data_IF_575420748313
#
_entry.id   IF_575420748313
#
_cell.length_a   1.000
_cell.length_b   1.000
_cell.length_c   1.000
_cell.angle_alpha   90.00
_cell.angle_beta   90.00
_cell.angle_gamma   90.00
#
_symmetry.space_group_name_H-M   'P 1'
#
loop_
_entity.id
_entity.type
_entity.pdbx_description
1 polymer ?
#
# COMPACT_ATOMS: atom_id res chain seq x y z
N UNK A 1 36.11 45.56 21.21
CA UNK A 1 35.72 46.63 20.36
C UNK A 1 35.44 46.04 18.40
N UNK A 2 33.89 46.44 18.20
CA UNK A 2 33.76 45.46 16.89
C UNK A 2 34.69 46.56 15.86
N UNK A 3 35.37 45.56 14.84
CA UNK A 3 35.88 46.39 13.54
C UNK A 3 35.19 46.59 12.85
N UNK A 4 34.28 47.88 12.49
CA UNK A 4 33.56 48.72 11.17
C UNK A 4 34.71 47.89 10.24
N UNK A 5 34.01 46.58 9.53
CA UNK A 5 34.60 46.45 8.05
C UNK A 5 33.45 46.82 7.32
N UNK A 6 34.02 48.16 5.95
CA UNK A 6 33.22 48.89 5.68
C UNK A 6 32.74 48.14 4.17
N UNK A 7 31.71 47.95 4.00
CA UNK A 7 30.34 47.42 3.43
C UNK A 7 30.69 47.56 2.38
N UNK A 8 31.33 46.08 1.46
CA UNK A 8 31.24 46.21 0.12
C UNK A 8 30.09 46.82 -0.64
N UNK A 9 29.52 47.51 -1.54
CA UNK A 9 28.77 47.84 -2.55
C UNK A 9 28.13 46.46 -3.61
N UNK A 10 28.56 45.46 -3.69
CA UNK A 10 28.29 44.18 -4.31
C UNK A 10 26.89 44.45 -5.40
N UNK A 11 26.10 45.15 -4.89
CA UNK A 11 24.76 45.57 -6.01
C UNK A 11 25.05 46.11 -7.42
N UNK A 12 25.91 46.70 -7.60
CA UNK A 12 26.43 47.22 -8.49
C UNK A 12 27.60 46.51 -9.59
N UNK A 13 27.21 46.51 -10.34
CA UNK A 13 28.38 46.07 -11.75
C UNK A 13 29.73 46.75 -11.40
N UNK A 14 29.72 48.04 -11.66
CA UNK A 14 30.75 48.89 -11.46
C UNK A 14 31.21 49.18 -10.17
N UNK A 15 30.60 48.88 -9.19
CA UNK A 15 31.58 48.68 -7.77
C UNK A 15 31.65 47.39 -7.86
N UNK A 16 31.11 46.22 -8.33
CA UNK A 16 32.23 44.92 -8.49
C UNK A 16 33.43 44.55 -9.34
N UNK A 17 33.20 45.55 -10.30
CA UNK A 17 34.31 45.44 -11.21
C UNK A 17 35.46 46.04 -11.05
N UNK A 18 35.52 46.82 -10.09
CA UNK A 18 37.13 47.61 -9.30
C UNK A 18 37.32 46.88 -7.80
N UNK A 19 36.56 45.99 -7.65
CA UNK A 19 37.10 44.49 -6.77
C UNK A 19 38.60 44.18 -6.96
N UNK A 20 39.46 44.27 -6.28
CA UNK A 20 40.76 43.30 -6.93
C UNK A 20 40.25 41.63 -6.89
N UNK A 21 40.97 41.15 -7.62
CA UNK A 21 41.10 39.78 -7.38
C UNK A 21 41.40 38.83 -5.43
N UNK A 22 41.05 37.84 -5.09
CA UNK A 22 40.98 37.33 -4.41
C UNK A 22 40.75 36.25 -4.27
N UNK A 23 41.43 34.80 -3.00
CA UNK A 23 41.12 33.81 -2.93
C UNK A 23 39.81 33.74 -1.94
N UNK A 24 39.66 34.73 -1.49
CA UNK A 24 38.00 34.75 -0.37
C UNK A 24 37.12 35.39 -1.18
N UNK A 25 35.72 35.12 -0.67
CA UNK A 25 34.70 35.94 -1.40
C UNK A 25 34.38 37.05 -0.44
N UNK A 26 33.82 38.12 -1.13
CA UNK A 26 33.59 39.32 -0.69
C UNK A 26 32.20 39.03 0.22
N UNK A 27 32.09 39.47 1.57
CA UNK A 27 31.16 38.59 1.95
C UNK A 27 29.93 40.02 2.33
N UNK A 28 28.80 39.86 2.00
CA UNK A 28 27.80 41.03 3.03
C UNK A 28 26.73 40.32 3.45
N UNK A 29 26.41 40.45 4.63
CA UNK A 29 25.21 40.58 5.48
C UNK A 29 24.30 40.85 4.77
N UNK A 30 23.46 39.89 5.14
CA UNK A 30 21.96 40.09 4.84
C UNK A 30 21.52 40.32 6.33
N UNK A 31 21.28 39.04 7.32
CA UNK A 31 20.96 38.99 8.74
C UNK A 31 22.10 38.02 9.60
N UNK A 32 21.45 38.03 10.83
CA UNK A 32 22.65 37.54 11.87
C UNK A 32 22.96 36.10 10.83
N UNK A 33 24.15 35.90 11.02
CA UNK A 33 24.29 34.06 10.10
C UNK A 33 24.11 34.05 9.06
N UNK A 34 23.80 34.65 8.35
CA UNK A 34 23.63 34.39 6.56
C UNK A 34 24.50 35.70 6.40
N UNK A 35 24.91 35.10 4.84
CA UNK A 35 25.81 36.28 4.09
C UNK A 35 25.69 35.85 2.42
N UNK A 36 25.41 36.46 1.79
CA UNK A 36 25.70 36.56 0.11
C UNK A 36 27.22 37.21 0.33
N UNK A 37 28.13 36.46 -0.41
CA UNK A 37 29.21 36.30 -1.16
C UNK A 37 29.45 36.83 -2.29
N UNK A 38 30.47 37.28 -3.12
CA UNK A 38 30.82 37.65 -4.37
C UNK A 38 32.19 37.32 -4.45
N UNK A 39 32.18 36.45 -5.51
CA UNK A 39 34.01 35.55 -5.67
C UNK A 39 34.50 36.48 -7.12
N UNK A 40 35.44 37.14 -6.96
CA UNK A 40 36.30 37.97 -8.04
C UNK A 40 37.50 36.78 -8.40
N UNK A 41 36.93 36.15 -9.53
CA UNK A 41 37.93 35.58 -10.40
C UNK A 41 38.35 36.24 -11.78
N UNK A 42 39.44 36.06 -12.29
CA UNK A 42 40.26 36.29 -13.30
C UNK A 42 39.33 36.54 -14.37
N UNK A 43 38.35 35.54 -14.84
CA UNK A 43 37.03 35.94 -15.83
C UNK A 43 35.51 35.93 -15.16
N UNK A 44 35.55 37.20 -14.47
CA UNK A 44 34.64 37.09 -14.04
C UNK A 44 34.28 36.79 -12.78
N UNK A 45 33.22 37.55 -12.14
CA UNK A 45 32.31 37.02 -11.02
C UNK A 45 31.82 35.85 -10.16
N UNK A 46 31.43 34.89 -9.58
CA UNK A 46 30.64 34.30 -9.19
C UNK A 46 29.66 34.53 -7.45
N UNK A 47 28.30 34.11 -7.35
CA UNK A 47 28.03 34.51 -5.87
C UNK A 47 28.00 33.35 -5.68
N UNK A 48 28.32 33.22 -4.19
CA UNK A 48 28.01 31.89 -3.39
C UNK A 48 27.53 32.17 -1.93
N UNK A 49 26.65 31.82 -1.42
CA UNK A 49 25.99 32.20 -0.22
C UNK A 49 26.43 31.22 0.76
N UNK A 50 26.12 31.52 2.37
CA UNK A 50 26.58 31.37 3.58
C UNK A 50 25.36 31.51 4.55
N UNK A 51 25.42 30.33 5.19
CA UNK A 51 24.55 30.28 6.57
C UNK A 51 25.60 29.43 7.86
N UNK A 52 24.71 30.09 8.66
CA UNK A 52 25.64 29.28 10.09
C UNK A 52 23.91 28.54 10.37
N UNK A 53 23.19 27.85 10.46
CA UNK A 53 21.92 26.97 11.10
C UNK A 53 22.19 26.85 12.23
N UNK A 54 21.26 27.01 13.34
CA UNK A 54 21.32 27.35 14.80
C UNK A 54 21.91 26.04 15.43
N UNK A 55 21.42 25.02 14.43
CA UNK A 55 22.40 23.70 15.90
C UNK A 55 23.85 23.07 15.51
N UNK A 56 24.67 24.10 14.31
CA UNK A 56 25.91 23.95 13.51
C UNK A 56 26.39 25.18 14.15
N UNK A 57 27.84 24.60 14.28
CA UNK A 57 28.80 25.71 14.70
C UNK A 57 29.66 26.22 13.60
N UNK A 58 29.28 25.92 12.50
CA UNK A 58 30.10 25.70 11.12
C UNK A 58 29.31 26.60 10.21
N UNK A 59 30.15 27.20 9.73
CA UNK A 59 29.12 27.54 8.15
C UNK A 59 29.06 26.92 7.03
N UNK A 60 27.72 26.55 6.27
CA UNK A 60 27.61 25.94 5.85
C UNK A 60 27.96 26.49 4.26
N UNK A 61 27.93 26.34 3.03
CA UNK A 61 28.48 27.43 1.73
C UNK A 61 27.49 26.66 0.62
N UNK A 62 27.24 27.35 -0.18
CA UNK A 62 26.61 26.96 -1.63
C UNK A 62 26.86 28.23 -2.87
N UNK A 63 27.56 27.45 -3.86
CA UNK A 63 27.34 28.30 -5.30
C UNK A 63 26.14 28.36 -5.54
N UNK A 64 26.02 29.78 -5.98
CA UNK A 64 24.43 29.76 -6.56
C UNK A 64 24.76 29.78 -8.15
N UNK A 65 25.68 30.44 -8.50
CA UNK A 65 26.21 30.89 -9.98
C UNK A 65 26.70 31.93 -10.56
N UNK A 66 26.97 32.26 -11.79
CA UNK A 66 27.99 33.25 -12.14
C UNK A 66 27.66 34.24 -11.95
N UNK A 67 27.88 35.35 -12.02
CA UNK A 67 27.54 36.85 -11.58
C UNK A 67 27.58 37.67 -12.99
N UNK A 68 26.80 38.75 -13.21
CA UNK A 68 26.31 39.33 -14.51
C UNK A 68 27.48 40.37 -14.68
N UNK A 69 28.32 39.95 -14.51
CA UNK A 69 29.80 41.10 -14.65
C UNK A 69 29.85 41.57 -16.14
N UNK A 70 29.24 40.18 -17.20
CA UNK A 70 30.30 40.73 -18.21
C UNK A 70 29.15 40.25 -19.08
N UNK A 71 28.27 39.28 -18.91
CA UNK A 71 26.79 39.04 -19.38
C UNK A 71 26.06 39.36 -19.19
N UNK A 72 24.52 39.56 -19.77
CA UNK A 72 23.17 40.04 -18.76
C UNK A 72 22.53 38.87 -17.97
N UNK A 73 21.98 38.63 -17.01
CA UNK A 73 21.49 37.73 -15.47
C UNK A 73 20.00 37.20 -17.03
N UNK A 74 20.42 35.54 -16.84
CA UNK A 74 19.59 34.57 -17.46
C UNK A 74 18.41 34.63 -16.18
N UNK A 75 18.92 34.58 -14.69
CA UNK A 75 18.15 33.62 -13.87
C UNK A 75 18.39 32.89 -13.52
N UNK A 76 19.05 32.03 -14.48
CA UNK A 76 19.38 30.72 -13.96
C UNK A 76 20.81 30.30 -13.65
N UNK A 77 22.10 30.25 -14.50
CA UNK A 77 23.11 30.46 -14.71
C UNK A 77 23.97 31.70 -14.08
N UNK A 78 23.54 32.57 -14.70
CA UNK A 78 24.29 34.30 -14.66
C UNK A 78 22.75 35.20 -13.91
N UNK A 79 23.60 35.46 -12.96
CA UNK A 79 22.51 36.15 -11.76
C UNK A 79 22.94 37.13 -11.52
N UNK A 80 22.19 38.23 -11.43
CA UNK A 80 21.95 39.69 -11.12
C UNK A 80 22.67 39.77 -9.50
N UNK A 81 22.69 40.92 -8.66
CA UNK A 81 22.79 40.71 -6.90
C UNK A 81 21.38 40.31 -6.93
N UNK A 82 20.26 41.25 -7.70
CA UNK A 82 19.04 40.56 -7.02
C UNK A 82 18.10 39.18 -6.98
N UNK A 83 18.38 38.27 -8.13
CA UNK A 83 18.66 37.12 -8.09
C UNK A 83 19.10 36.16 -7.40
N UNK A 84 20.15 36.61 -6.65
CA UNK A 84 21.69 36.07 -6.40
C UNK A 84 20.92 35.81 -4.95
N UNK A 85 20.44 37.12 -4.58
CA UNK A 85 20.09 37.15 -3.13
C UNK A 85 18.48 36.08 -2.70
N UNK A 86 17.63 36.75 -3.78
CA UNK A 86 16.88 35.61 -4.02
C UNK A 86 16.91 34.04 -3.92
N UNK A 87 17.50 33.95 -4.31
CA UNK A 87 18.06 32.74 -3.93
C UNK A 87 19.16 31.85 -3.19
N UNK A 88 19.70 32.63 -2.61
CA UNK A 88 20.46 32.74 -1.26
C UNK A 88 19.07 32.74 -0.27
N UNK A 89 18.08 33.59 -0.05
CA UNK A 89 17.12 33.25 0.86
C UNK A 89 16.36 32.18 0.66
N UNK A 90 16.03 31.81 -0.49
CA UNK A 90 15.16 30.49 -0.49
C UNK A 90 15.97 29.33 -0.46
N UNK A 91 17.59 29.13 -0.18
CA UNK A 91 18.62 28.64 0.32
C UNK A 91 18.64 28.35 1.94
N UNK A 92 18.91 29.54 2.57
CA UNK A 92 18.61 29.66 3.63
C UNK A 92 17.13 29.21 4.44
N UNK A 93 16.28 29.37 4.34
CA UNK A 93 14.77 28.90 4.24
C UNK A 93 14.66 27.03 4.10
N UNK A 94 15.39 26.60 3.42
CA UNK A 94 15.51 25.17 3.03
C UNK A 94 16.50 24.90 4.26
N UNK A 95 17.48 25.42 4.40
CA UNK A 95 18.44 24.84 5.50
C UNK A 95 17.68 24.75 6.84
N UNK A 96 17.00 25.58 7.20
CA UNK A 96 16.41 25.65 8.06
C UNK A 96 15.17 25.02 8.74
N UNK A 97 14.32 24.86 7.61
CA UNK A 97 13.31 23.74 7.03
C UNK A 97 13.99 22.58 6.01
N UNK A 98 14.64 21.26 6.48
CA UNK A 98 15.15 20.79 6.48
C UNK A 98 14.14 19.72 5.60
N UNK A 99 12.83 19.83 5.94
CA UNK A 99 12.11 19.68 5.42
C UNK A 99 10.40 19.91 4.15
N UNK A 100 11.57 21.40 4.05
CA UNK A 100 11.29 21.90 2.66
C UNK A 100 11.66 21.77 0.95
N UNK A 101 10.92 21.06 0.70
CA UNK A 101 11.28 20.31 -0.68
C UNK A 101 11.59 21.47 -1.59
N UNK A 102 12.21 22.04 -2.28
CA UNK A 102 12.08 22.84 -3.61
C UNK A 102 10.74 22.66 -4.23
N UNK A 103 9.78 24.24 -4.18
CA UNK A 103 8.32 24.42 -4.94
C UNK A 103 8.45 23.64 -6.26
N UNK A 104 9.55 23.35 -7.51
CA UNK A 104 9.73 23.09 -8.42
C UNK A 104 9.75 21.33 -8.34
N UNK A 105 10.11 20.43 -7.31
CA UNK A 105 10.20 19.29 -7.02
C UNK A 105 8.96 18.79 -6.26
N UNK A 106 7.41 19.49 -6.19
CA UNK A 106 6.74 19.45 -5.75
C UNK A 106 5.70 18.79 -6.57
N UNK A 107 5.51 17.49 -7.07
CA UNK A 107 4.84 17.31 -8.12
C UNK A 107 3.84 16.02 -7.60
N UNK A 108 2.95 15.62 -8.11
CA UNK A 108 1.68 14.14 -7.85
C UNK A 108 3.18 13.40 -7.73
N UNK A 109 4.14 13.39 -9.15
CA UNK A 109 4.91 12.34 -8.98
C UNK A 109 5.57 12.32 -7.73
N UNK A 110 6.18 13.13 -7.21
CA UNK A 110 7.23 12.88 -5.47
C UNK A 110 5.56 12.23 -4.69
N UNK A 111 5.09 13.07 -5.12
CA UNK A 111 4.01 12.51 -3.83
C UNK A 111 3.83 11.02 -3.54
N UNK A 112 3.60 10.50 -4.48
CA UNK A 112 3.64 9.50 -5.02
C UNK A 112 4.29 8.62 -4.68
N UNK A 113 6.00 8.85 -4.93
CA UNK A 113 6.84 8.51 -4.66
C UNK A 113 7.19 7.88 -3.30
N UNK A 114 7.19 8.98 -2.52
CA UNK A 114 6.60 9.08 -1.04
C UNK A 114 6.33 8.11 -0.76
N UNK A 115 4.73 8.32 -0.82
CA UNK A 115 3.93 7.33 -0.06
C UNK A 115 4.25 5.42 -0.84
N UNK A 116 4.98 5.65 -1.59
CA UNK A 116 4.97 3.78 -2.10
C UNK A 116 6.10 3.61 -1.46
N UNK A 117 7.20 4.25 -1.31
CA UNK A 117 8.02 4.45 -0.37
C UNK A 117 8.08 4.19 1.09
N UNK A 118 7.16 5.39 1.78
CA UNK A 118 6.38 4.44 3.11
C UNK A 118 5.70 3.50 3.16
N UNK A 119 4.82 2.94 1.97
CA UNK A 119 4.15 1.49 1.94
C UNK A 119 5.24 0.14 2.05
N UNK A 120 5.87 0.48 1.37
CA UNK A 120 6.81 -0.72 1.22
C UNK A 120 7.80 -1.18 2.60
N UNK A 121 8.39 0.41 2.91
CA UNK A 121 9.43 -0.47 4.28
C UNK A 121 7.97 -0.45 5.09
N UNK A 122 6.94 -0.14 4.98
CA UNK A 122 5.62 -1.01 6.30
C UNK A 122 5.55 -2.07 6.15
N UNK A 123 5.29 -2.59 5.05
CA UNK A 123 4.98 -3.86 4.51
C UNK A 123 5.76 -5.29 4.20
N UNK A 124 7.75 -4.11 4.55
CA UNK A 124 8.60 -5.12 4.38
C UNK A 124 9.09 -5.25 5.97
N UNK A 125 8.71 -4.38 6.94
CA UNK A 125 9.21 -4.70 8.25
C UNK A 125 8.02 -5.36 9.11
N UNK A 126 6.61 -5.56 8.34
CA UNK A 126 5.94 -6.94 8.63
C UNK A 126 6.05 -8.34 8.19
N UNK A 127 6.81 -8.16 6.77
CA UNK A 127 7.20 -9.18 6.29
C UNK A 127 8.32 -10.23 6.83
N UNK A 128 9.12 -9.28 7.59
CA UNK A 128 10.32 -9.71 7.61
C UNK A 128 11.68 -9.40 6.43
N UNK A 129 11.31 -9.29 5.09
CA UNK A 129 11.81 -9.12 3.98
C UNK A 129 11.21 -7.97 2.78
N UNK A 130 12.17 -7.33 2.24
CA UNK A 130 11.79 -6.49 1.35
C UNK A 130 10.61 -6.35 0.24
N UNK A 131 9.47 -6.56 0.15
CA UNK A 131 8.59 -6.36 -0.37
C UNK A 131 8.26 -4.91 -1.01
N UNK A 132 7.41 -4.77 -2.20
CA UNK A 132 7.13 -3.87 -2.89
C UNK A 132 5.31 -3.95 -2.81
N UNK A 133 4.83 -2.77 -2.22
CA UNK A 133 3.17 -2.93 -2.22
C UNK A 133 2.49 -2.75 -3.41
N UNK A 134 0.98 -3.40 -3.42
CA UNK A 134 0.51 -3.15 -4.03
C UNK A 134 0.23 -2.28 -4.87
N UNK A 135 -0.05 -0.99 -3.70
CA UNK A 135 -0.29 0.41 -4.01
C UNK A 135 0.46 1.01 -5.37
N UNK A 136 2.05 0.57 -4.46
CA UNK A 136 3.14 1.28 -5.61
C UNK A 136 2.76 1.08 -6.88
N UNK A 137 2.43 -0.34 -7.03
CA UNK A 137 2.27 -1.35 -8.54
C UNK A 137 0.89 -0.51 -9.50
N UNK A 138 0.14 -0.25 -8.73
CA UNK A 138 -1.18 0.39 -8.92
C UNK A 138 -1.12 2.11 -9.32
N UNK A 139 0.00 2.68 -8.81
CA UNK A 139 0.48 4.10 -8.50
C UNK A 139 1.13 4.75 -9.71
N UNK A 140 1.90 3.47 -9.75
CA UNK A 140 3.32 3.42 -10.95
C UNK A 140 2.94 3.84 -12.00
N UNK A 141 1.66 2.48 -12.15
CA UNK A 141 1.11 2.17 -13.42
C UNK A 141 -0.14 3.22 -14.06
N UNK A 142 -0.64 4.00 -13.32
CA UNK A 142 -1.93 4.83 -13.83
C UNK A 142 -2.09 6.23 -13.32
N UNK A 143 -0.94 6.79 -12.22
CA UNK A 143 -0.21 8.12 -11.79
C UNK A 143 0.58 8.60 -12.37
N UNK A 144 1.90 7.76 -12.22
CA UNK A 144 3.00 8.34 -12.76
C UNK A 144 3.25 8.12 -14.13
N UNK A 145 3.20 7.09 -14.78
CA UNK A 145 2.97 7.04 -16.42
C UNK A 145 2.12 8.03 -16.92
N UNK A 146 0.60 8.50 -16.39
CA UNK A 146 0.23 9.61 -16.84
C UNK A 146 0.80 10.83 -16.74
N UNK A 147 1.27 11.30 -17.55
CA UNK A 147 2.53 12.71 -17.50
C UNK A 147 1.41 13.99 -17.19
N UNK A 148 0.60 13.69 -18.20
CA UNK A 148 -0.89 14.90 -17.72
C UNK A 148 -0.86 15.31 -16.38
N UNK A 149 -0.85 14.20 -15.48
CA UNK A 149 -1.23 14.20 -13.71
C UNK A 149 0.00 14.05 -13.27
N UNK A 150 1.11 13.25 -13.38
CA UNK A 150 2.25 12.80 -12.61
C UNK A 150 2.81 14.36 -12.56
N UNK A 151 3.49 15.51 -13.71
CA UNK A 151 4.26 16.39 -13.82
C UNK A 151 3.18 18.00 -13.26
N UNK A 152 1.96 17.49 -12.74
CA UNK A 152 1.33 18.68 -11.97
C UNK A 152 2.00 19.10 -10.57
N UNK A 153 2.35 20.34 -10.74
CA UNK A 153 2.54 20.60 -9.58
C UNK A 153 1.70 20.71 -8.31
N UNK A 154 2.04 20.46 -7.23
CA UNK A 154 1.08 20.29 -6.17
C UNK A 154 0.27 21.90 -5.81
N UNK A 155 1.17 22.70 -5.68
CA UNK A 155 0.33 24.35 -5.65
C UNK A 155 -0.58 24.51 -6.35
N UNK A 156 -0.70 23.98 -8.10
CA UNK A 156 -1.73 23.98 -8.96
C UNK A 156 -2.54 23.08 -9.27
N UNK A 157 -2.36 22.19 -8.30
CA UNK A 157 -3.31 21.30 -8.66
C UNK A 157 -4.52 21.38 -8.01
N UNK A 158 -5.45 21.39 -9.32
CA UNK A 158 -6.83 21.68 -9.21
C UNK A 158 -7.96 20.49 -9.37
N UNK A 159 -8.76 20.60 -8.79
CA UNK A 159 -10.23 19.42 -8.74
C UNK A 159 -10.41 19.21 -10.33
N UNK A 160 -10.02 19.67 -11.27
CA UNK A 160 -10.42 19.62 -12.49
C UNK A 160 -9.56 18.48 -13.36
N UNK A 161 -8.09 19.12 -13.36
CA UNK A 161 -7.18 18.08 -13.08
C UNK A 161 -7.30 16.51 -12.59
N UNK A 162 -7.62 16.55 -11.26
CA UNK A 162 -8.23 15.05 -10.59
C UNK A 162 -9.24 14.45 -11.41
N UNK A 163 -9.86 14.97 -11.64
CA UNK A 163 -11.72 14.65 -12.34
C UNK A 163 -10.96 14.27 -13.81
N UNK A 164 -10.18 15.27 -14.68
CA UNK A 164 -10.14 14.80 -15.60
C UNK A 164 -9.12 13.80 -16.02
N UNK A 165 -7.74 13.13 -15.04
CA UNK A 165 -7.50 11.72 -14.93
C UNK A 165 -8.53 10.64 -14.42
N UNK A 166 -9.03 11.05 -13.99
CA UNK A 166 -10.64 9.25 -12.91
C UNK A 166 -11.11 9.89 -14.39
N UNK A 167 -11.21 10.57 -15.40
CA UNK A 167 -12.31 10.11 -16.76
C UNK A 167 -11.52 9.80 -17.62
N UNK A 168 -10.14 9.19 -17.88
CA UNK A 168 -8.94 8.75 -18.25
C UNK A 168 -8.92 7.38 -18.10
N UNK A 169 -9.16 6.97 -16.84
CA UNK A 169 -9.59 5.36 -16.23
C UNK A 169 -10.94 4.97 -16.91
N UNK A 170 -11.45 5.06 -17.88
CA UNK A 170 -12.30 4.47 -18.42
C UNK A 170 -12.65 2.76 -18.94
N UNK A 171 -11.40 2.41 -19.14
CA UNK A 171 -10.85 0.91 -19.44
C UNK A 171 -10.87 0.38 -18.15
N UNK A 172 -10.84 0.79 -17.06
CA UNK A 172 -10.71 -0.15 -15.61
C UNK A 172 -12.34 -0.28 -14.75
N UNK A 173 -12.33 -1.72 -14.83
CA UNK A 173 -13.35 -1.62 -13.63
C UNK A 173 -13.95 -0.72 -12.49
N UNK A 174 -14.43 -0.51 -12.16
CA UNK A 174 -15.57 0.74 -11.29
C UNK A 174 -14.69 0.27 -10.02
N UNK A 175 -14.51 -0.60 -9.26
CA UNK A 175 -13.82 -0.76 -8.13
C UNK A 175 -12.71 -0.96 -8.02
N UNK A 176 -11.98 -1.28 -8.89
CA UNK A 176 -10.55 -0.47 -9.80
C UNK A 176 -10.16 0.79 -9.52
N UNK A 177 -10.65 1.41 -10.01
CA UNK A 177 -10.91 2.81 -10.14
C UNK A 177 -11.08 3.70 -8.82
N UNK A 178 -12.19 3.22 -8.10
CA UNK A 178 -12.19 3.50 -6.70
C UNK A 178 -10.60 3.10 -5.52
N UNK A 179 -10.55 2.20 -5.81
CA UNK A 179 -9.28 1.75 -4.68
C UNK A 179 -7.93 2.62 -5.37
N UNK A 180 -7.70 2.96 -7.00
CA UNK A 180 -6.78 3.57 -7.39
C UNK A 180 -7.14 5.45 -7.11
N UNK A 181 -8.52 6.05 -7.08
CA UNK A 181 -8.50 6.98 -6.81
C UNK A 181 -8.33 7.00 -4.95
N UNK A 182 -8.69 6.14 -4.17
CA UNK A 182 -8.47 5.99 -2.77
C UNK A 182 -6.81 5.73 -2.11
N UNK A 183 -6.12 5.16 -2.80
CA UNK A 183 -4.77 5.21 -3.00
C UNK A 183 -4.08 6.77 -2.78
N UNK A 184 -3.96 7.36 -4.50
CA UNK A 184 -4.08 8.24 -4.86
C UNK A 184 -4.14 9.80 -3.60
N UNK A 185 -5.17 9.69 -2.98
CA UNK A 185 -5.74 10.29 -2.00
C UNK A 185 -5.24 10.44 -1.12
N UNK A 186 -4.60 8.80 -0.62
CA UNK A 186 -3.71 8.57 0.64
C UNK A 186 -2.37 9.55 0.33
N UNK A 187 -2.00 9.27 -0.91
CA UNK A 187 -0.45 9.79 -1.18
C UNK A 187 -0.97 10.90 -0.94
N UNK A 188 -1.36 11.73 -2.15
CA UNK A 188 -1.62 13.59 -1.62
C UNK A 188 -1.55 13.60 -0.33
N UNK A 189 -2.90 13.47 0.43
CA UNK A 189 -2.91 13.59 2.19
C UNK A 189 -1.63 13.26 2.87
N UNK A 190 -0.84 12.51 2.60
CA UNK A 190 0.57 12.50 3.51
C UNK A 190 1.37 13.21 3.23
N UNK A 191 1.36 13.64 1.45
CA UNK A 191 2.33 14.37 1.10
C UNK A 191 2.36 15.67 1.90
N UNK A 192 0.67 16.07 2.16
CA UNK A 192 0.54 17.30 2.61
C UNK A 192 0.83 17.50 3.95
N UNK A 193 0.23 16.36 4.70
CA UNK A 193 0.79 16.34 6.76
C UNK A 193 2.32 16.28 6.80
N UNK A 194 2.88 15.70 5.69
CA UNK A 194 4.61 16.28 6.24
C UNK A 194 5.50 17.25 5.84
N UNK A 195 4.43 17.79 3.98
CA UNK A 195 5.27 19.25 3.73
C UNK A 195 3.69 20.59 3.82
N UNK A 196 3.58 20.32 5.27
CA UNK A 196 1.98 20.96 5.51
C UNK A 196 2.58 22.79 5.16
N UNK A 197 3.75 23.01 5.22
CA UNK A 197 4.23 24.54 5.25
C UNK A 197 4.61 24.98 4.02
N UNK A 198 4.77 23.91 2.67
CA UNK A 198 5.09 23.98 1.45
C UNK A 198 3.94 23.99 0.57
N UNK A 199 2.21 23.49 1.09
CA UNK A 199 1.36 23.44 0.17
C UNK A 199 0.39 24.40 0.85
N UNK A 200 -0.78 24.47 -0.48
CA UNK A 200 -1.76 25.95 -0.12
C UNK A 200 -2.89 25.10 1.21
N UNK A 201 -3.20 26.07 1.86
CA UNK A 201 -3.47 25.45 3.23
C UNK A 201 -5.08 24.90 2.82
N UNK A 202 -6.10 24.85 1.78
CA UNK A 202 -7.06 24.11 1.00
C UNK A 202 -6.89 23.08 0.77
N UNK A 203 -5.51 22.90 -0.01
CA UNK A 203 -5.18 21.63 -1.01
C UNK A 203 -5.68 19.93 -0.64
N UNK A 204 -5.94 19.96 1.23
CA UNK A 204 -6.82 18.45 1.44
C UNK A 204 -8.77 18.90 1.04
N UNK A 205 -9.06 20.34 0.93
CA UNK A 205 -10.21 19.83 0.36
C UNK A 205 -10.15 19.84 -1.46
N UNK A 206 -9.73 20.32 -2.39
CA UNK A 206 -9.20 19.99 -3.71
C UNK A 206 -9.04 18.38 -3.76
N UNK A 207 -7.91 17.92 -3.09
CA UNK A 207 -7.98 16.06 -3.08
C UNK A 207 -9.38 15.56 -2.60
N UNK A 208 -9.56 15.89 -1.90
CA UNK A 208 -11.12 15.13 -1.25
C UNK A 208 -12.78 15.76 -2.22
N UNK A 209 -12.80 16.80 -3.22
CA UNK A 209 -13.58 16.95 -3.93
C UNK A 209 -13.29 16.40 -5.21
N UNK A 210 -12.20 16.74 -5.58
CA UNK A 210 -11.31 16.13 -7.11
C UNK A 210 -11.18 14.56 -7.17
N UNK A 211 -11.37 14.30 -6.19
CA UNK A 211 -11.48 12.37 -5.89
C UNK A 211 -12.75 12.11 -4.81
N UNK A 212 -13.52 13.11 -5.08
CA UNK A 212 -14.83 12.12 -4.79
C UNK A 212 -15.10 11.20 -5.80
N UNK A 213 -15.71 9.94 -5.28
CA UNK A 213 -16.77 9.14 -6.10
C UNK A 213 -17.87 9.59 -6.72
N UNK A 214 -18.11 9.35 -8.33
CA UNK A 214 -19.21 9.86 -8.57
C UNK A 214 -20.20 9.13 -8.07
N UNK A 215 -21.33 9.73 -7.50
CA UNK A 215 -22.62 8.76 -6.64
C UNK A 215 -23.35 7.70 -7.80
N UNK A 216 -22.80 7.93 -9.27
CA UNK A 216 -23.17 6.51 -10.22
C UNK A 216 -22.98 5.18 -9.60
N UNK A 217 -21.54 5.53 -8.93
CA UNK A 217 -20.79 3.94 -8.24
C UNK A 217 -21.47 3.20 -7.34
N UNK A 218 -22.49 4.01 -6.41
CA UNK A 218 -23.69 2.88 -5.64
C UNK A 218 -24.61 2.10 -6.14
N UNK A 219 -25.40 2.84 -7.67
CA UNK A 219 -26.20 1.98 -7.90
C UNK A 219 -25.95 1.31 -8.96
N UNK A 220 -25.08 0.48 -9.51
CA UNK A 220 -24.71 -0.54 -10.23
C UNK A 220 -24.11 -1.59 -9.82
N UNK A 221 -24.07 -2.32 -8.58
CA UNK A 221 -23.32 -3.81 -8.42
C UNK A 221 -23.43 -3.72 -6.36
N UNK A 222 -24.36 -4.44 -6.02
CA UNK A 222 -24.65 -5.11 -5.06
C UNK A 222 -23.41 -6.30 -5.26
N UNK A 223 -22.46 -6.19 -4.29
CA UNK A 223 -21.44 -6.95 -4.86
C UNK A 223 -21.91 -8.13 -4.20
N UNK A 224 -22.62 -9.15 -4.26
CA UNK A 224 -23.89 -10.15 -4.18
C UNK A 224 -22.51 -11.26 -4.70
N UNK A 225 -22.36 -12.00 -3.55
CA UNK A 225 -21.42 -13.31 -3.69
C UNK A 225 -21.52 -13.52 -5.04
N UNK A 226 -21.02 -13.90 -6.25
CA UNK A 226 -21.46 -14.79 -7.73
C UNK A 226 -22.11 -16.04 -7.24
N UNK A 227 -22.95 -16.19 -7.72
CA UNK A 227 -23.91 -17.68 -7.57
C UNK A 227 -23.05 -18.57 -8.41
N UNK A 228 -22.10 -18.42 -9.29
CA UNK A 228 -21.21 -19.44 -9.65
C UNK A 228 -20.11 -19.52 -8.60
N UNK A 229 -19.49 -18.96 -7.51
CA UNK A 229 -18.59 -19.33 -6.57
C UNK A 229 -19.38 -19.59 -5.33
N UNK A 230 -20.50 -20.25 -5.26
CA UNK A 230 -21.46 -20.54 -3.67
C UNK A 230 -21.69 -22.36 -4.15
N UNK A 231 -20.72 -23.10 -3.63
CA UNK A 231 -20.92 -24.33 -4.11
C UNK A 231 -21.79 -25.21 -2.78
N UNK A 232 -22.48 -25.89 -3.46
CA UNK A 232 -22.86 -26.75 -2.24
C UNK A 232 -21.46 -27.82 -1.77
N UNK A 233 -22.13 -28.56 -0.96
CA UNK A 233 -21.25 -29.61 -0.26
C UNK A 233 -20.88 -30.62 -1.10
N UNK A 234 -21.81 -31.39 -2.05
CA UNK A 234 -21.58 -32.45 -2.89
C UNK A 234 -20.10 -31.84 -3.79
N UNK A 235 -20.69 -30.61 -4.02
CA UNK A 235 -19.70 -29.88 -5.27
C UNK A 235 -18.33 -29.95 -4.03
N UNK A 236 -18.19 -29.24 -3.01
CA UNK A 236 -17.33 -29.40 -2.10
C UNK A 236 -16.40 -30.41 -1.89
N UNK A 237 -16.75 -31.31 -1.83
CA UNK A 237 -16.48 -32.75 -1.41
C UNK A 237 -15.92 -33.52 -2.37
N UNK A 238 -16.23 -33.49 -4.03
CA UNK A 238 -15.36 -33.66 -4.89
C UNK A 238 -14.53 -32.47 -5.48
N UNK A 239 -13.94 -31.66 -5.03
CA UNK A 239 -13.25 -30.98 -5.08
C UNK A 239 -11.53 -31.76 -4.57
N UNK A 240 -12.19 -32.00 -2.68
CA UNK A 240 -11.40 -32.34 -1.77
C UNK A 240 -10.91 -33.86 -2.56
N UNK A 241 -11.67 -34.35 -3.24
CA UNK A 241 -11.29 -35.95 -3.15
C UNK A 241 -10.66 -35.51 -4.65
N UNK A 242 -11.37 -35.02 -5.88
CA UNK A 242 -10.03 -34.89 -7.14
C UNK A 242 -8.77 -33.88 -6.34
N UNK A 243 -8.90 -33.17 -5.55
CA UNK A 243 -7.16 -32.28 -5.03
C UNK A 243 -6.33 -33.60 -4.18
N UNK A 244 -7.11 -34.83 -3.73
CA UNK A 244 -6.53 -35.92 -3.02
C UNK A 244 -5.85 -36.60 -3.90
N UNK A 245 -6.64 -37.21 -4.83
CA UNK A 245 -5.94 -37.84 -5.95
C UNK A 245 -4.82 -37.03 -7.09
N UNK A 246 -5.12 -36.37 -7.33
CA UNK A 246 -4.09 -35.60 -7.98
C UNK A 246 -2.91 -35.00 -7.45
N UNK A 247 -2.78 -35.13 -6.21
CA UNK A 247 -1.68 -34.61 -5.52
C UNK A 247 -0.53 -35.48 -4.51
N UNK A 248 0.30 -36.16 -5.21
CA UNK A 248 0.83 -37.31 -5.07
C UNK A 248 1.75 -37.05 -3.75
N UNK A 249 1.67 -35.87 -3.33
CA UNK A 249 2.62 -35.21 -1.68
C UNK A 249 1.75 -34.81 -0.94
N UNK A 250 0.37 -34.42 -1.14
CA UNK A 250 -0.87 -34.40 -0.13
C UNK A 250 -0.86 -32.87 0.41
N UNK A 251 0.46 -32.08 -0.17
CA UNK A 251 0.73 -30.80 -0.01
C UNK A 251 -0.93 -29.22 -0.23
N UNK A 252 -1.06 -29.66 -1.66
CA UNK A 252 -2.41 -28.96 -1.91
C UNK A 252 -3.64 -29.15 -1.94
N UNK A 253 -3.53 -30.56 -1.39
CA UNK A 253 -5.06 -31.63 -0.97
C UNK A 253 -4.98 -31.02 0.48
N UNK A 254 -3.72 -30.67 1.20
CA UNK A 254 -4.09 -30.93 2.64
C UNK A 254 -4.26 -28.99 3.05
N UNK A 255 -4.44 -27.96 1.96
CA UNK A 255 -4.71 -26.67 1.43
C UNK A 255 -5.73 -26.43 1.40
N UNK A 256 -6.66 -27.20 0.20
CA UNK A 256 -7.84 -27.45 -0.08
C UNK A 256 -8.73 -27.88 0.65
N UNK A 257 -8.41 -28.96 2.06
CA UNK A 257 -9.36 -29.62 3.11
C UNK A 257 -9.27 -28.37 3.46
N UNK A 258 -8.00 -27.52 4.49
CA UNK A 258 -8.74 -26.06 5.28
C UNK A 258 -9.00 -25.10 4.86
N UNK A 259 -8.80 -24.89 3.64
CA UNK A 259 -9.50 -23.36 2.79
C UNK A 259 -11.76 -24.45 2.94
N UNK A 260 -11.55 -25.37 2.80
CA UNK A 260 -13.33 -25.86 3.14
C UNK A 260 -13.24 -25.63 4.01
N UNK A 261 -12.73 -26.47 5.46
CA UNK A 261 -13.29 -26.69 6.16
C UNK A 261 -13.23 -25.82 7.46
N UNK A 262 -11.97 -24.64 7.26
CA UNK A 262 -12.50 -23.63 8.11
C UNK A 262 -13.12 -22.49 7.83
N UNK A 263 -13.20 -21.85 5.66
CA UNK A 263 -13.30 -21.05 5.49
C UNK A 263 -12.61 -20.02 5.66
N UNK A 264 -11.43 -20.10 6.11
CA UNK A 264 -9.98 -19.03 5.94
C UNK A 264 -10.07 -18.06 5.00
N UNK A 265 -9.03 -16.79 5.14
CA UNK A 265 -8.36 -16.50 4.05
C UNK A 265 -6.84 -17.48 3.76
N UNK A 266 -6.19 -17.70 2.50
CA UNK A 266 -5.05 -17.98 2.36
C UNK A 266 -4.27 -17.43 3.15
N UNK A 267 -4.08 -16.32 3.35
CA UNK A 267 -3.02 -15.43 3.62
C UNK A 267 -3.23 -15.67 5.37
N UNK A 268 -4.28 -16.14 5.89
CA UNK A 268 -4.56 -16.64 7.45
C UNK A 268 -3.87 -18.22 7.59
N UNK A 269 -4.22 -18.85 6.66
CA UNK A 269 -4.11 -20.69 6.38
C UNK A 269 -2.11 -20.48 6.75
N UNK A 270 -1.54 -19.93 5.48
CA UNK A 270 -0.16 -20.05 5.18
C UNK A 270 0.75 -19.55 6.80
N UNK A 271 0.00 -18.63 7.40
CA UNK A 271 0.77 -17.92 8.76
C UNK A 271 0.60 -19.32 9.92
N UNK A 272 -0.34 -20.15 9.72
CA UNK A 272 -0.50 -21.26 10.68
C UNK A 272 0.86 -22.06 11.04
N UNK A 273 1.16 -22.93 12.01
CA UNK A 273 2.12 -23.60 12.78
C UNK A 273 1.64 -24.71 12.95
N UNK A 274 2.29 -25.58 13.34
CA UNK A 274 2.32 -26.95 13.80
C UNK A 274 1.42 -26.69 15.24
N UNK A 275 1.87 -25.86 16.26
CA UNK A 275 1.03 -25.69 17.30
C UNK A 275 0.09 -25.14 17.52
N UNK A 276 -0.41 -24.59 16.36
CA UNK A 276 -2.03 -24.25 16.53
C UNK A 276 -2.77 -25.13 15.89
N UNK A 277 -2.98 -26.50 15.83
CA UNK A 277 -3.58 -27.73 15.29
C UNK A 277 -3.30 -28.42 17.19
N UNK A 278 -4.73 -27.93 17.52
CA UNK A 278 -5.44 -28.63 18.59
C UNK A 278 -6.26 -30.06 18.95
N UNK A 279 -5.43 -30.90 18.45
CA UNK A 279 -5.70 -32.26 18.18
C UNK A 279 -7.10 -32.78 19.19
N UNK A 280 -6.72 -32.69 20.66
CA UNK A 280 -7.31 -32.84 21.78
C UNK A 280 -8.72 -32.26 21.70
N UNK A 281 -9.10 -31.02 21.56
CA UNK A 281 -10.27 -30.16 21.30
C UNK A 281 -10.70 -29.83 19.86
N UNK A 282 -10.36 -30.85 18.88
CA UNK A 282 -10.87 -31.04 17.92
C UNK A 282 -10.99 -29.66 16.82
N UNK A 283 -10.22 -28.75 17.03
CA UNK A 283 -10.16 -27.70 16.57
C UNK A 283 -8.68 -26.97 16.17
N UNK A 284 -8.93 -25.92 14.82
CA UNK A 284 -7.86 -25.12 14.87
C UNK A 284 -7.48 -23.58 15.27
N UNK A 285 -6.33 -23.11 15.51
CA UNK A 285 -6.40 -22.02 15.89
C UNK A 285 -5.61 -21.02 14.79
N UNK A 286 -6.77 -20.31 14.20
CA UNK A 286 -6.42 -19.38 12.87
C UNK A 286 -6.01 -17.96 12.93
N UNK A 287 -5.02 -17.66 12.58
CA UNK A 287 -4.91 -16.05 13.00
C UNK A 287 -5.81 -14.92 12.23
N UNK A 288 -6.29 -14.39 12.90
CA UNK A 288 -6.65 -13.21 12.32
C UNK A 288 -6.29 -12.12 11.21
N UNK A 289 -6.75 -11.86 9.97
CA UNK A 289 -6.54 -10.95 9.03
C UNK A 289 -5.66 -9.92 9.85
N UNK A 290 -4.35 -9.52 9.36
CA UNK A 290 -3.55 -8.00 9.95
C UNK A 290 -4.65 -7.07 9.36
N UNK A 291 -6.17 -6.55 9.62
CA UNK A 291 -7.41 -5.59 9.50
C UNK A 291 -6.57 -4.78 10.56
N UNK A 292 -6.78 -3.15 10.55
CA UNK A 292 -6.22 -2.40 11.49
C UNK A 292 -4.83 -1.64 11.81
N UNK A 293 -4.59 -0.38 12.70
CA UNK A 293 -3.55 0.10 13.47
C UNK A 293 -3.26 -0.85 14.43
N UNK A 294 -2.23 -1.34 14.79
CA UNK A 294 -1.72 -1.90 15.67
C UNK A 294 -2.21 -2.86 17.34
N UNK A 295 -3.09 -3.72 15.92
CA UNK A 295 -3.45 -5.22 17.35
C UNK A 295 -2.62 -6.49 16.81
N UNK A 296 -2.46 -7.30 17.69
CA UNK A 296 -1.79 -8.31 17.91
C UNK A 296 -2.94 -9.29 16.87
N UNK A 297 -2.63 -10.37 16.08
CA UNK A 297 -3.20 -11.07 15.70
C UNK A 297 -3.95 -11.92 16.93
N UNK A 298 -5.05 -11.93 16.63
CA UNK A 298 -5.71 -12.72 17.91
C UNK A 298 -5.99 -14.02 17.19
N UNK A 299 -6.47 -14.81 18.16
CA UNK A 299 -6.54 -16.24 17.16
C UNK A 299 -7.91 -16.80 17.33
N UNK A 300 -8.74 -17.61 16.24
CA UNK A 300 -10.10 -18.08 15.90
C UNK A 300 -10.32 -19.39 16.25
N UNK A 301 -11.18 -19.84 16.73
CA UNK A 301 -10.87 -21.12 17.34
C UNK A 301 -12.10 -21.65 16.68
N UNK A 302 -11.39 -22.74 15.24
CA UNK A 302 -12.31 -23.02 14.31
C UNK A 302 -12.68 -24.56 14.94
N UNK A 303 -13.70 -25.15 15.04
CA UNK A 303 -13.56 -26.50 15.28
C UNK A 303 -13.86 -27.50 13.68
N UNK A 304 -12.90 -28.53 13.90
CA UNK A 304 -13.18 -29.35 12.75
C UNK A 304 -13.56 -30.75 13.18
N UNK A 305 -14.11 -31.60 12.30
CA UNK A 305 -14.52 -32.79 12.01
C UNK A 305 -13.75 -34.05 12.14
N UNK A 306 -14.24 -35.37 12.70
CA UNK A 306 -12.94 -35.89 12.87
C UNK A 306 -12.49 -36.56 11.86
N UNK A 307 -12.71 -36.33 10.63
CA UNK A 307 -12.57 -36.83 9.33
C UNK A 307 -10.64 -35.95 9.16
N UNK A 308 -11.51 -34.61 8.93
CA UNK A 308 -10.21 -33.58 8.92
C UNK A 308 -9.29 -33.24 10.36
N UNK A 309 -9.56 -34.00 11.34
CA UNK A 309 -8.77 -33.83 12.56
C UNK A 309 -7.76 -35.21 12.24
N UNK A 310 -8.25 -36.24 11.50
CA UNK A 310 -7.50 -37.76 11.14
C UNK A 310 -6.38 -36.89 10.47
N UNK A 311 -6.78 -36.76 8.58
CA UNK A 311 -5.70 -35.97 8.21
C UNK A 311 -4.43 -35.52 8.88
N UNK A 312 -5.02 -33.77 9.74
CA UNK A 312 -4.10 -33.22 10.29
C UNK A 312 -3.14 -33.89 11.04
N UNK A 313 -3.29 -34.95 11.93
CA UNK A 313 -2.69 -36.43 12.94
C UNK A 313 -1.82 -36.44 11.98
N UNK A 314 -1.95 -37.01 10.43
CA UNK A 314 -1.02 -38.10 9.93
C UNK A 314 -0.18 -36.30 9.41
N UNK A 315 -0.30 -35.10 9.04
CA UNK A 315 0.32 -34.02 8.92
C UNK A 315 1.03 -33.50 9.57
N UNK A 316 1.07 -33.78 10.86
CA UNK A 316 1.72 -32.81 12.03
C UNK A 316 2.72 -33.91 12.71
N UNK A 317 2.20 -35.70 12.40
CA UNK A 317 3.45 -36.32 13.08
C UNK A 317 5.07 -36.21 12.87
N UNK A 318 5.31 -36.10 14.10
CA UNK A 318 6.80 -36.34 14.07
C UNK A 318 7.32 -34.67 13.74
N UNK A 319 6.72 -33.50 13.12
CA UNK A 319 7.17 -32.03 13.32
C UNK A 319 7.24 -31.11 14.39
N UNK A 320 8.20 -30.11 14.02
CA UNK A 320 8.68 -29.17 15.52
C UNK A 320 6.94 -28.17 15.42
N UNK A 321 6.19 -27.52 16.66
CA UNK A 321 5.73 -27.47 16.96
C UNK A 321 5.40 -25.87 15.94
N UNK A 322 6.81 -25.45 15.89
CA UNK A 322 7.21 -23.71 15.42
C UNK A 322 7.02 -24.35 13.94
N UNK A 323 7.32 -24.94 13.38
CA UNK A 323 7.03 -25.40 11.59
C UNK A 323 5.65 -25.00 11.48
N UNK A 324 5.77 -24.24 9.97
CA UNK A 324 4.49 -23.92 9.56
C UNK A 324 4.01 -25.25 8.74
N UNK A 325 1.95 -24.92 9.38
CA UNK A 325 1.48 -26.21 8.96
C UNK A 325 1.57 -26.91 7.77
N UNK A 326 1.49 -25.51 7.03
CA UNK A 326 1.19 -25.82 5.15
C UNK A 326 2.31 -25.70 4.57
N UNK A 327 2.90 -26.93 4.02
CA UNK A 327 4.40 -26.72 3.61
C UNK A 327 4.49 -27.06 2.01
N UNK A 328 5.07 -27.11 0.96
CA UNK A 328 5.37 -27.80 -0.19
C UNK A 328 6.60 -27.84 -1.07
N UNK A 329 6.89 -29.16 -1.61
CA UNK A 329 8.35 -28.82 -2.48
C UNK A 329 8.60 -27.67 -3.17
N UNK A 330 10.06 -27.20 -2.94
CA UNK A 330 10.51 -26.38 -3.91
C UNK A 330 11.35 -27.52 -5.01
N UNK A 331 11.33 -27.18 -5.82
CA UNK A 331 11.45 -27.20 -6.89
C UNK A 331 13.00 -26.20 -6.81
N UNK A 332 14.47 -27.32 -7.42
CA UNK A 332 15.46 -26.88 -8.44
C UNK A 332 15.59 -27.46 -9.69
N UNK A 333 15.65 -26.02 -10.90
CA UNK A 333 16.16 -26.53 -11.70
C UNK A 333 17.47 -26.85 -11.84
N UNK A 334 17.78 -28.12 -12.95
CA UNK A 334 19.03 -29.18 -12.84
C UNK A 334 19.55 -28.85 -14.34
N UNK A 335 18.68 -28.73 -14.98
CA UNK A 335 18.91 -28.77 -16.63
C UNK A 335 17.68 -27.79 -17.30
N UNK A 336 18.04 -28.26 -18.49
CA UNK A 336 16.88 -27.38 -19.73
C UNK A 336 15.15 -28.14 -19.40
N UNK A 337 14.51 -27.66 -18.92
CA UNK A 337 13.41 -28.62 -18.70
C UNK A 337 13.55 -29.52 -17.21
N UNK A 338 14.46 -29.48 -16.25
CA UNK A 338 14.51 -30.97 -15.64
C UNK A 338 14.31 -29.87 -14.36
N UNK A 339 13.48 -30.88 -13.52
CA UNK A 339 13.32 -30.01 -12.12
C UNK A 339 13.34 -31.77 -11.38
N UNK A 340 14.50 -30.91 -10.05
CA UNK A 340 14.10 -32.00 -9.04
C UNK A 340 13.74 -31.24 -7.15
N UNK A 341 13.08 -32.17 -6.44
CA UNK A 341 12.65 -31.85 -5.33
C UNK A 341 13.68 -31.20 -4.39
N UNK A 342 13.82 -30.39 -4.06
CA UNK A 342 15.17 -29.32 -3.42
C UNK A 342 14.47 -29.98 -1.44
N UNK A 343 13.94 -29.11 -1.40
CA UNK A 343 13.30 -29.11 0.17
C UNK A 343 12.00 -28.50 0.07
N UNK A 344 10.80 -29.21 1.44
CA UNK A 344 9.67 -28.58 1.76
C UNK A 344 10.01 -27.08 2.73
N UNK A 345 9.21 -26.61 2.36
CA UNK A 345 8.76 -25.25 2.50
C UNK A 345 7.51 -24.35 2.60
N UNK A 346 7.31 -23.38 3.46
CA UNK A 346 5.62 -22.93 3.31
C UNK A 346 5.23 -22.46 1.99
N UNK A 347 4.16 -22.38 1.83
CA UNK A 347 3.23 -21.42 1.02
C UNK A 347 3.64 -19.91 0.81
N UNK A 348 3.99 -19.33 -0.12
CA UNK A 348 4.06 -18.10 0.02
C UNK A 348 3.18 -17.47 -0.35
N UNK A 349 2.76 -17.39 -1.34
CA UNK A 349 1.80 -16.48 -2.29
C UNK A 349 0.34 -17.41 -2.69
N UNK A 350 -1.09 -17.02 -2.94
CA UNK A 350 -2.18 -17.88 -3.31
C UNK A 350 -1.77 -18.10 -4.66
N UNK A 351 -0.96 -17.44 -5.83
CA UNK A 351 -0.99 -17.78 -6.97
C UNK A 351 0.20 -19.35 -7.68
N UNK A 352 0.45 -19.60 -6.20
CA UNK A 352 1.45 -20.85 -6.28
C UNK A 352 0.24 -22.28 -6.17
N UNK A 353 -0.93 -22.34 -5.29
CA UNK A 353 -1.90 -22.85 -6.11
C UNK A 353 -2.83 -22.70 -7.44
N UNK A 354 -2.77 -21.59 -8.14
CA UNK A 354 -3.86 -21.72 -9.47
C UNK A 354 -3.86 -22.58 -10.55
N UNK A 355 -2.46 -22.97 -10.27
CA UNK A 355 -2.21 -24.20 -11.16
C UNK A 355 -3.10 -25.61 -11.38
N UNK A 356 -2.78 -26.25 -10.18
CA UNK A 356 -3.65 -27.25 -9.53
C UNK A 356 -5.36 -26.82 -9.28
N UNK A 357 -5.26 -25.68 -8.74
CA UNK A 357 -6.57 -25.76 -8.56
C UNK A 357 -7.52 -25.06 -9.74
N UNK A 358 -7.12 -24.72 -10.79
CA UNK A 358 -7.73 -24.47 -12.22
C UNK A 358 -8.06 -26.33 -13.06
N UNK A 359 -6.72 -27.46 -12.37
CA UNK A 359 -7.02 -28.45 -12.76
C UNK A 359 -8.23 -29.30 -12.08
N UNK A 360 -8.14 -29.23 -10.89
CA UNK A 360 -9.12 -29.69 -10.35
C UNK A 360 -10.55 -29.40 -10.30
N UNK A 361 -10.77 -28.04 -10.90
CA UNK A 361 -11.99 -27.11 -11.00
C UNK A 361 -12.74 -27.71 -12.16
N UNK A 362 -11.61 -27.89 -13.08
CA UNK A 362 -12.56 -28.03 -14.52
C UNK A 362 -12.52 -29.73 -14.31
N UNK A 363 -11.81 -30.50 -14.09
CA UNK A 363 -12.10 -31.85 -13.63
C UNK A 363 -13.13 -31.81 -13.53
N UNK A 364 -13.31 -31.15 -12.30
CA UNK A 364 -15.36 -31.03 -11.22
C UNK A 364 -16.09 -30.67 -12.35
N UNK A 365 -15.87 -30.55 -13.64
CA UNK A 365 -16.50 -29.21 -14.44
C UNK A 365 -17.30 -27.83 -13.73
N UNK A 366 -16.14 -27.49 -12.55
CA UNK A 366 -17.07 -26.18 -11.87
C UNK A 366 -16.06 -25.23 -12.66
N UNK A 367 -15.60 -25.22 -14.07
CA UNK A 367 -14.53 -23.75 -14.51
C UNK A 367 -15.18 -22.54 -14.21
N UNK A 368 -13.78 -21.81 -13.85
CA UNK A 368 -14.01 -20.02 -13.67
C UNK A 368 -14.23 -20.42 -12.35
N UNK A 369 -14.29 -21.22 -10.64
CA UNK A 369 -14.61 -21.69 -9.57
C UNK A 369 -13.46 -20.79 -9.09
N UNK A 370 -13.24 -19.86 -8.29
CA UNK A 370 -11.77 -19.42 -7.77
C UNK A 370 -11.75 -20.06 -6.79
N UNK A 371 -10.33 -20.26 -5.52
CA UNK A 371 -10.13 -20.98 -4.19
C UNK A 371 -11.36 -20.54 -3.32
N UNK A 372 -11.81 -19.35 -3.39
CA UNK A 372 -12.31 -18.10 -2.62
C UNK A 372 -13.77 -18.39 -2.70
N UNK A 373 -14.08 -19.21 -3.21
CA UNK A 373 -15.51 -20.01 -3.62
C UNK A 373 -15.98 -21.13 -1.79
N UNK A 374 -14.73 -21.69 -1.63
CA UNK A 374 -14.60 -22.49 -0.80
C UNK A 374 -15.52 -21.58 0.82
N UNK A 375 -14.56 -20.39 1.20
CA UNK A 375 -15.48 -19.27 1.94
C UNK A 375 -16.27 -18.95 1.85
N UNK A 376 -16.90 -18.59 0.81
CA UNK A 376 -18.02 -18.31 0.42
C UNK A 376 -19.13 -19.64 0.87
N UNK A 377 -18.68 -20.51 0.08
CA UNK A 377 -19.39 -21.60 0.38
C UNK A 377 -19.81 -21.84 1.93
N UNK A 378 -18.75 -21.97 2.71
CA UNK A 378 -17.91 -22.23 4.43
C UNK A 378 -19.56 -20.96 4.94
N UNK A 379 -19.27 -19.39 4.36
CA UNK A 379 -20.27 -18.65 5.14
C UNK A 379 -21.84 -18.85 4.86
N UNK A 380 -21.92 -19.05 3.94
CA UNK A 380 -23.70 -19.83 3.10
C UNK A 380 -24.16 -20.81 4.01
N UNK A 381 -23.02 -21.86 4.17
CA UNK A 381 -23.37 -23.16 5.09
C UNK A 381 -23.66 -22.62 6.49
N UNK A 382 -22.58 -21.46 7.20
CA UNK A 382 -22.88 -21.09 8.31
C UNK A 382 -24.65 -20.73 8.59
N UNK A 383 -24.59 -19.62 7.53
CA UNK A 383 -26.03 -19.04 7.64
C UNK A 383 -27.18 -20.03 7.21
N UNK A 384 -27.29 -21.12 6.35
CA UNK A 384 -27.88 -22.02 6.34
C UNK A 384 -28.60 -22.87 7.50
N UNK A 385 -27.09 -22.91 8.69
CA UNK A 385 -27.21 -24.20 9.38
C UNK A 385 -27.71 -23.20 10.72
N UNK A 386 -28.42 -22.20 10.47
CA UNK A 386 -28.57 -20.65 11.34
C UNK A 386 -27.89 -20.31 12.27
N UNK A 387 -26.62 -20.48 12.13
CA UNK A 387 -25.73 -20.18 13.50
C UNK A 387 -25.99 -18.31 13.41
N UNK A 388 -26.04 -17.72 14.52
CA UNK A 388 -26.06 -16.31 14.49
C UNK A 388 -25.01 -15.69 13.89
N UNK A 389 -25.67 -14.40 12.80
CA UNK A 389 -25.08 -13.58 11.78
C UNK A 389 -23.16 -13.26 12.32
N UNK A 390 -22.90 -12.83 13.81
CA UNK A 390 -22.07 -12.63 14.11
C UNK A 390 -21.35 -13.76 14.63
N UNK A 391 -21.79 -14.42 15.09
CA UNK A 391 -20.95 -15.82 15.12
C UNK A 391 -19.90 -15.72 13.52
N UNK A 392 -21.26 -16.66 12.80
CA UNK A 392 -20.70 -16.40 11.23
C UNK A 392 -19.64 -15.80 10.95
N UNK A 393 -19.41 -13.79 11.06
CA UNK A 393 -18.58 -12.94 11.38
C UNK A 393 -17.48 -13.41 11.96
N UNK A 394 -17.67 -13.86 12.85
CA UNK A 394 -16.76 -13.87 13.93
C UNK A 394 -15.71 -15.09 13.31
N UNK A 395 -16.06 -16.43 13.30
CA UNK A 395 -15.64 -17.58 12.51
C UNK A 395 -14.79 -17.47 11.20
N UNK A 396 -15.46 -16.48 10.44
CA UNK A 396 -14.77 -16.35 8.74
C UNK A 396 -13.78 -15.06 9.39
N UNK A 397 -13.63 -14.24 10.46
CA UNK A 397 -12.71 -13.01 10.49
C UNK A 397 -13.24 -11.56 9.31
N UNK A 398 -15.09 -11.62 9.35
CA UNK A 398 -15.55 -10.59 8.92
C UNK A 398 -16.39 -9.63 9.55
N UNK A 399 -16.87 -8.73 9.58
CA UNK A 399 -18.02 -7.72 10.11
C UNK A 399 -19.26 -8.42 9.89
N UNK A 400 -20.34 -8.23 10.33
CA UNK A 400 -21.55 -8.47 10.10
C UNK A 400 -22.19 -7.75 9.13
N UNK A 401 -21.74 -6.45 9.16
CA UNK A 401 -21.90 -5.49 7.95
C UNK A 401 -21.37 -6.38 6.68
N UNK A 402 -20.50 -6.84 6.82
CA UNK A 402 -20.23 -7.53 5.37
C UNK A 402 -20.49 -8.85 4.80
N UNK A 403 -21.24 -9.57 6.01
CA UNK A 403 -22.16 -10.76 5.80
C UNK A 403 -23.73 -9.85 5.28
N UNK A 404 -24.26 -9.15 5.97
CA UNK A 404 -25.33 -8.89 5.37
C UNK A 404 -25.21 -8.07 4.04
N UNK A 405 -24.06 -7.24 3.91
CA UNK A 405 -24.27 -6.61 2.41
C UNK A 405 -23.73 -7.94 1.01
N UNK A 406 -23.13 -8.86 1.39
CA UNK A 406 -22.82 -10.25 0.51
C UNK A 406 -23.92 -11.19 0.61
N UNK A 407 -24.40 -11.86 1.48
CA UNK A 407 -24.64 -12.79 1.85
C UNK A 407 -26.24 -12.79 2.16
N UNK A 408 -27.15 -11.11 2.13
CA UNK A 408 -28.49 -11.04 2.33
C UNK A 408 -29.36 -11.96 1.91
N UNK A 409 -29.31 -12.67 0.41
CA UNK A 409 -29.83 -13.50 0.10
C UNK A 409 -30.03 -14.52 0.72
N UNK A 410 -28.92 -15.38 1.12
CA UNK A 410 -29.24 -16.48 2.12
C UNK A 410 -29.36 -16.39 3.42
N UNK A 411 -29.37 -14.79 3.82
CA UNK A 411 -30.02 -14.79 5.74
C UNK A 411 -31.45 -14.82 5.45
N UNK A 412 -32.12 -14.36 3.96
CA UNK A 412 -33.42 -14.43 4.20
C UNK A 412 -34.12 -15.92 3.43
N UNK A 413 -33.36 -16.89 2.85
CA UNK A 413 -32.85 -18.12 2.56
C UNK A 413 -34.29 -18.47 3.93
N UNK A 414 -35.41 -19.41 3.38
CA UNK A 414 -36.50 -19.61 4.36
C UNK A 414 -36.30 -19.70 5.28
N UNK A 415 -37.12 -18.49 5.77
CA UNK A 415 -37.43 -16.93 6.54
C UNK A 415 -38.99 -17.36 7.39
N UNK A 416 -39.43 -18.16 6.25
CA UNK A 416 -40.84 -18.62 6.44
C UNK A 416 -41.35 -19.90 7.31
N UNK A 417 -40.34 -20.57 7.29
CA UNK A 417 -39.93 -21.97 8.01
C UNK A 417 -39.56 -21.52 9.43
N UNK A 418 -38.61 -20.65 9.61
CA UNK A 418 -37.75 -20.13 10.77
C UNK A 418 -39.11 -19.60 11.47
N UNK A 419 -39.92 -18.01 11.04
CA UNK A 419 -40.89 -17.79 11.64
C UNK A 419 -41.69 -18.84 12.14
N UNK A 420 -41.82 -19.71 11.14
CA UNK A 420 -42.90 -20.28 11.65
C UNK A 420 -42.94 -21.67 13.05
N UNK A 421 -41.67 -21.35 12.89
CA UNK A 421 -41.22 -22.42 14.49
C UNK A 421 -41.34 -21.51 15.70
N UNK A 422 -41.30 -20.22 15.53
CA UNK A 422 -41.15 -19.32 16.61
C UNK A 422 -42.85 -18.74 16.76
N UNK A 423 -43.58 -19.32 16.40
CA UNK A 423 -45.25 -18.94 16.47
C UNK A 423 -45.38 -19.87 17.48
N UNK A 424 -46.04 -19.05 18.69
CA UNK A 424 -46.13 -20.24 20.11
C UNK A 424 -48.02 -20.12 20.12
N UNK A 425 -48.75 -20.67 20.51
CA UNK A 425 -50.02 -20.68 20.45
C UNK A 425 -50.28 -19.94 21.58
N UNK A 426 -50.77 -18.43 21.53
CA UNK A 426 -51.53 -17.82 22.42
C UNK A 426 -52.66 -17.64 23.14
N UNK A 427 -53.68 -18.71 22.60
CA UNK A 427 -55.14 -19.21 23.35
C UNK A 427 -55.35 -20.47 23.36
N UNK A 428 -55.48 -20.45 24.93
CA UNK A 428 -56.04 -21.68 25.55
C UNK A 428 -57.15 -22.37 24.24
N UNK A 429 -56.55 -23.68 23.94
CA UNK A 429 -56.98 -25.03 23.43
C UNK A 429 -58.47 -24.93 24.31
#
# INVERSE_FOLDING_TARGET
MARNVAEVRLQDRSARARLPARHHPYWRSICEGRHLGYYRGGRGGSWIARCRPPDISEYVTKALGSADDIVEPDGEAILSWRQALDAALAWYELLENPGLVDAADLTVQTAVEEYAAMRDARDSARAGRPLRSDGRSRLTRYVVVDEQLSRVNLHDLTEGDLRAWQRRLTSLKVLTRQRLANDLKAALNLFFQNHRRALPADFPITVKVGLKAEESYWEHGETVARENQILDDGQVREIIRLAQEQDEDGDFALLVVLLAATGARFSQLRRMTVADVQLDQSRLLVPTSFKGKGRSPALIKVCVGPDVAQLLRRAIIGRNRAEPLLQKWRYRQVGVGQWVKERRGPWKTASEMTRAWNHVVNAAGLEGTIPYALRHSSIVRGIRANLPIRLVGALHDTSVTMIERHYSRWITEGLEELAARAVVPLLAA
#
